data_IF_208759791335
#
_entry.id   IF_208759791335
#
_cell.length_a   1.000
_cell.length_b   1.000
_cell.length_c   1.000
_cell.angle_alpha   90.00
_cell.angle_beta   90.00
_cell.angle_gamma   90.00
#
_symmetry.space_group_name_H-M   'P 1'
#
loop_
_entity.id
_entity.type
_entity.pdbx_description
1 polymer ?
#
# COMPACT_ATOMS: atom_id res chain seq x y z
N UNK A 1 4.88 -8.80 59.39
CA UNK A 1 4.38 -7.28 59.01
C UNK A 1 5.18 -7.98 57.54
N UNK A 2 4.47 -8.04 56.41
CA UNK A 2 5.08 -7.94 55.33
C UNK A 2 5.74 -6.56 54.48
N UNK A 3 6.61 -6.38 53.87
CA UNK A 3 7.67 -5.62 53.75
C UNK A 3 6.64 -5.00 52.68
N UNK A 4 6.01 -3.59 52.94
CA UNK A 4 5.33 -2.62 51.66
C UNK A 4 6.38 -2.44 50.67
N UNK A 5 7.51 -2.07 51.24
CA UNK A 5 8.46 -1.73 49.99
C UNK A 5 8.86 -2.93 48.85
N UNK A 6 8.07 -4.36 49.44
CA UNK A 6 8.86 -5.43 47.85
C UNK A 6 7.41 -5.04 47.36
N UNK A 7 6.53 -5.16 47.82
CA UNK A 7 4.89 -5.09 47.05
C UNK A 7 5.40 -3.95 46.17
N UNK A 8 5.45 -2.91 46.19
CA UNK A 8 5.75 -1.91 45.57
C UNK A 8 6.69 -2.02 44.48
N UNK A 9 7.96 -2.32 44.63
CA UNK A 9 8.77 -3.25 43.75
C UNK A 9 8.64 -4.12 42.90
N UNK A 10 7.32 -5.12 43.41
CA UNK A 10 7.10 -6.36 42.76
C UNK A 10 6.06 -5.54 41.44
N UNK A 11 5.32 -4.57 42.07
CA UNK A 11 3.72 -3.96 41.32
C UNK A 11 4.80 -3.22 40.37
N UNK A 12 5.62 -2.47 40.40
CA UNK A 12 6.54 -1.68 39.87
C UNK A 12 6.64 -2.37 38.33
N UNK A 13 7.55 -3.74 38.82
CA UNK A 13 8.55 -4.55 37.67
C UNK A 13 7.23 -5.01 36.99
N UNK A 14 6.14 -5.56 37.89
CA UNK A 14 4.96 -6.33 37.25
C UNK A 14 4.00 -4.93 35.95
N UNK A 15 4.09 -3.62 36.22
CA UNK A 15 3.94 -2.93 35.23
C UNK A 15 4.61 -2.59 34.36
N UNK A 16 5.72 -2.66 34.68
CA UNK A 16 7.32 -2.58 33.21
C UNK A 16 7.31 -3.12 32.44
N UNK A 17 6.43 -4.34 33.28
CA UNK A 17 6.43 -5.68 31.95
C UNK A 17 5.33 -5.85 31.52
N UNK A 18 4.09 -5.21 31.65
CA UNK A 18 2.96 -4.89 31.01
C UNK A 18 2.87 -3.91 29.96
N UNK A 19 3.83 -2.99 30.16
CA UNK A 19 3.65 -1.90 29.77
C UNK A 19 4.78 -2.34 28.31
N UNK A 20 5.70 -3.26 28.33
CA UNK A 20 6.71 -3.30 27.09
C UNK A 20 5.93 -5.01 26.45
N UNK A 21 4.83 -5.22 26.95
CA UNK A 21 4.24 -6.10 26.51
C UNK A 21 3.08 -5.57 25.37
N UNK A 22 2.39 -4.56 25.95
CA UNK A 22 1.16 -3.72 25.35
C UNK A 22 1.80 -3.02 24.25
N UNK A 23 2.98 -2.64 23.94
CA UNK A 23 3.25 -1.72 22.53
C UNK A 23 3.42 -3.53 21.33
N UNK A 24 3.29 -4.24 21.54
CA UNK A 24 3.44 -5.27 20.77
C UNK A 24 2.05 -5.61 20.36
N UNK A 25 0.98 -5.71 20.74
CA UNK A 25 -0.39 -6.16 20.81
C UNK A 25 -0.91 -6.15 19.61
N UNK A 26 -0.75 -4.41 19.80
CA UNK A 26 -1.73 -3.55 18.70
C UNK A 26 -1.25 -3.65 17.37
N UNK A 27 -0.04 -3.13 17.16
CA UNK A 27 0.70 -2.85 16.06
C UNK A 27 0.28 -4.05 14.76
N UNK A 28 0.41 -5.57 15.69
CA UNK A 28 0.67 -6.50 14.87
C UNK A 28 -0.67 -7.09 14.29
N UNK A 29 -2.02 -6.57 14.59
CA UNK A 29 -3.71 -6.68 13.52
C UNK A 29 -3.21 -5.10 12.51
N UNK A 30 -2.28 -4.65 12.35
CA UNK A 30 -2.66 -3.72 11.57
C UNK A 30 -1.95 -3.69 10.12
N UNK A 31 -1.48 -4.23 10.13
CA UNK A 31 -0.10 -4.73 8.71
C UNK A 31 -0.59 -5.90 8.34
N UNK A 32 -0.93 -5.90 6.80
CA UNK A 32 -0.91 -7.37 6.61
C UNK A 32 0.39 -8.38 6.10
N UNK A 33 -0.11 -9.11 7.29
CA UNK A 33 1.71 -10.16 6.43
C UNK A 33 1.13 -11.48 5.27
N UNK A 34 2.60 -10.66 4.50
CA UNK A 34 2.29 -11.99 2.62
C UNK A 34 2.97 -12.85 3.42
N UNK A 35 4.08 -12.97 4.58
CA UNK A 35 4.85 -14.17 4.93
C UNK A 35 3.93 -15.67 4.76
N UNK A 36 2.62 -15.64 4.88
CA UNK A 36 1.89 -17.02 4.82
C UNK A 36 1.96 -17.59 3.29
N UNK A 37 2.39 -16.81 2.33
CA UNK A 37 1.80 -16.47 1.02
C UNK A 37 3.07 -16.87 0.69
N UNK A 38 4.42 -16.90 0.97
CA UNK A 38 5.73 -16.57 0.90
C UNK A 38 5.87 -18.18 1.58
N UNK A 39 6.14 -18.38 2.11
CA UNK A 39 6.10 -19.48 3.40
C UNK A 39 5.71 -21.12 2.36
N UNK A 40 4.95 -20.94 1.80
CA UNK A 40 4.47 -22.04 0.48
C UNK A 40 4.92 -21.88 -0.74
N UNK A 41 5.74 -21.11 -1.04
CA UNK A 41 6.36 -20.91 -2.58
C UNK A 41 7.93 -21.90 -2.72
N UNK A 42 7.85 -22.30 -4.10
CA UNK A 42 9.35 -22.82 -4.26
C UNK A 42 9.23 -22.20 -5.53
N UNK A 43 10.67 -22.69 -6.39
CA UNK A 43 11.53 -22.38 -7.47
C UNK A 43 10.32 -22.74 -8.49
N UNK A 44 9.86 -23.47 -8.49
CA UNK A 44 8.67 -23.82 -9.50
C UNK A 44 7.68 -23.01 -9.63
N UNK A 45 7.08 -22.50 -8.67
CA UNK A 45 5.92 -21.22 -8.88
C UNK A 45 6.37 -20.24 -9.79
N UNK A 46 8.38 -20.22 -10.06
CA UNK A 46 8.33 -18.86 -10.94
C UNK A 46 7.60 -19.23 -12.14
N UNK A 47 6.96 -18.00 -12.96
CA UNK A 47 6.05 -17.83 -14.24
C UNK A 47 4.99 -18.60 -14.24
N UNK A 48 4.10 -18.64 -13.06
CA UNK A 48 3.09 -19.67 -12.87
C UNK A 48 2.05 -18.44 -12.10
N UNK A 49 0.57 -18.92 -12.15
CA UNK A 49 -0.70 -17.87 -12.17
C UNK A 49 -1.31 -18.73 -11.14
N UNK A 50 -1.64 -18.54 -9.91
CA UNK A 50 -2.73 -18.87 -9.19
C UNK A 50 -3.86 -18.09 -8.13
N UNK A 51 -4.83 -18.60 -7.89
CA UNK A 51 -5.51 -18.43 -7.01
C UNK A 51 -4.76 -17.90 -5.64
N UNK A 52 -4.93 -17.18 -5.00
CA UNK A 52 -4.35 -16.51 -3.53
C UNK A 52 -5.66 -17.59 -2.65
N UNK A 53 -4.90 -18.54 -1.63
CA UNK A 53 -5.28 -18.63 -0.88
C UNK A 53 -6.14 -18.21 0.16
N UNK A 54 -6.13 -16.99 0.50
CA UNK A 54 -6.27 -16.25 1.56
C UNK A 54 -6.86 -15.09 1.16
N UNK A 55 -7.41 -14.78 2.20
CA UNK A 55 -8.45 -13.19 2.28
C UNK A 55 -7.05 -12.42 1.76
N UNK A 56 -7.49 -11.21 1.09
CA UNK A 56 -7.11 -10.06 0.86
C UNK A 56 -6.27 -9.23 1.98
N UNK A 57 -5.41 -8.17 1.88
CA UNK A 57 -5.29 -7.02 2.93
C UNK A 57 -6.71 -6.30 3.04
N UNK A 58 -7.35 -5.89 4.55
CA UNK A 58 -8.12 -4.96 4.47
C UNK A 58 -7.93 -3.64 3.52
N UNK A 59 -6.82 -3.27 3.59
CA UNK A 59 -6.21 -1.56 3.27
C UNK A 59 -4.76 -2.12 2.39
N UNK A 60 -5.52 -1.49 0.70
CA UNK A 60 -4.10 -1.32 0.26
C UNK A 60 -4.05 0.17 0.12
N UNK A 61 -2.46 0.20 0.06
CA UNK A 61 -2.01 1.81 0.09
C UNK A 61 -1.39 2.47 -1.16
N UNK A 62 -1.39 3.48 -1.33
CA UNK A 62 -0.48 3.89 -2.73
C UNK A 62 -0.25 5.52 -2.80
N UNK A 63 1.34 6.14 -3.22
CA UNK A 63 1.79 7.21 -2.58
C UNK A 63 1.38 8.05 -3.89
N UNK A 64 1.51 9.49 -4.01
CA UNK A 64 0.73 9.86 -4.84
C UNK A 64 0.85 11.21 -5.10
N UNK A 65 1.55 11.98 -6.22
CA UNK A 65 1.52 13.68 -6.13
C UNK A 65 0.13 13.94 -6.48
N UNK A 66 0.01 15.19 -6.02
CA UNK A 66 -1.08 16.58 -6.01
C UNK A 66 -1.61 16.62 -7.41
N UNK A 67 -0.83 16.45 -8.17
CA UNK A 67 -1.57 16.26 -9.95
C UNK A 67 -1.93 15.59 -10.26
N UNK A 68 -1.09 14.30 -9.77
CA UNK A 68 -1.83 13.08 -10.21
C UNK A 68 -2.61 12.37 -9.67
N UNK A 69 -3.02 13.46 -8.14
CA UNK A 69 -4.58 13.20 -6.97
C UNK A 69 -5.66 13.73 -8.27
N UNK A 70 -5.62 15.11 -8.20
CA UNK A 70 -6.18 15.74 -9.12
C UNK A 70 -6.92 15.07 -10.43
N UNK A 71 -5.69 14.54 -11.23
CA UNK A 71 -6.01 14.05 -12.73
C UNK A 71 -6.94 12.98 -12.34
N UNK A 72 -6.70 11.66 -11.44
CA UNK A 72 -7.36 10.77 -10.64
C UNK A 72 -8.80 10.67 -10.28
N UNK A 73 -9.13 12.22 -9.45
CA UNK A 73 -9.93 12.00 -8.94
C UNK A 73 -10.84 13.50 -9.93
N UNK A 74 -10.35 14.12 -11.28
CA UNK A 74 -11.23 14.77 -12.02
C UNK A 74 -12.63 15.14 -12.34
N UNK A 75 -12.90 13.68 -12.57
CA UNK A 75 -14.43 13.42 -13.48
C UNK A 75 -15.56 13.32 -12.08
N UNK A 76 -16.52 13.47 -11.76
CA UNK A 76 -17.78 13.30 -11.50
C UNK A 76 -17.59 11.80 -10.90
N UNK A 77 -17.57 11.33 -12.29
CA UNK A 77 -17.77 9.90 -12.44
C UNK A 77 -16.83 8.87 -11.64
N UNK A 78 -15.27 9.62 -11.04
CA UNK A 78 -14.26 8.84 -10.38
C UNK A 78 -14.87 8.61 -9.07
N UNK A 79 -15.63 9.44 -8.46
CA UNK A 79 -16.23 9.50 -7.11
C UNK A 79 -17.28 8.26 -7.20
N UNK A 80 -17.69 7.72 -8.02
CA UNK A 80 -18.33 6.74 -8.20
C UNK A 80 -18.16 4.95 -7.72
N UNK A 81 -17.29 5.41 -8.15
CA UNK A 81 -16.27 3.89 -8.00
C UNK A 81 -14.57 3.97 -8.26
N UNK A 82 -13.49 3.69 -7.54
CA UNK A 82 -12.02 3.50 -7.81
C UNK A 82 -11.75 3.97 -9.12
N UNK A 83 -11.22 5.08 -9.54
CA UNK A 83 -10.23 5.17 -10.73
C UNK A 83 -9.17 4.23 -10.87
N UNK A 84 -8.87 3.65 -11.91
CA UNK A 84 -8.00 2.80 -12.36
C UNK A 84 -7.36 3.93 -13.82
N UNK A 85 -5.79 3.56 -13.65
CA UNK A 85 -5.16 4.33 -14.71
C UNK A 85 -4.77 3.17 -15.61
N UNK A 86 -3.80 3.82 -16.61
CA UNK A 86 -2.80 3.18 -17.59
C UNK A 86 -1.79 2.36 -16.98
N UNK A 87 -1.47 1.27 -16.48
CA UNK A 87 -0.24 0.61 -15.84
C UNK A 87 0.52 0.56 -17.26
N UNK A 88 2.20 0.23 -16.52
CA UNK A 88 3.39 1.08 -17.76
C UNK A 88 3.41 1.49 -19.38
N UNK A 89 2.49 3.05 -18.96
CA UNK A 89 2.86 4.12 -19.76
C UNK A 89 4.13 4.79 -19.25
N UNK A 90 4.15 6.14 -19.89
CA UNK A 90 5.57 6.77 -19.87
C UNK A 90 5.46 7.21 -18.24
N UNK A 91 3.82 7.59 -18.15
CA UNK A 91 3.70 8.83 -16.90
C UNK A 91 3.34 7.84 -15.93
N UNK A 92 3.10 6.39 -15.96
CA UNK A 92 2.74 5.26 -14.95
C UNK A 92 3.05 3.98 -15.00
N UNK A 93 4.05 3.94 -14.68
CA UNK A 93 5.05 2.42 -14.66
C UNK A 93 5.16 1.51 -13.50
N UNK A 94 4.33 0.46 -13.94
CA UNK A 94 4.32 -0.72 -12.46
C UNK A 94 5.63 -1.69 -12.65
N UNK A 95 6.20 -2.10 -11.61
CA UNK A 95 7.08 -3.32 -11.13
C UNK A 95 6.76 -4.04 -11.91
N UNK A 96 5.39 -4.29 -12.23
CA UNK A 96 4.48 -6.25 -12.71
C UNK A 96 4.96 -6.20 -14.33
N UNK A 97 4.43 -4.72 -14.87
CA UNK A 97 4.95 -4.34 -15.85
C UNK A 97 6.78 -4.83 -16.52
N UNK A 98 7.53 -4.25 -15.97
CA UNK A 98 8.66 -4.66 -16.29
C UNK A 98 9.07 -6.20 -16.49
N UNK A 99 7.88 -7.44 -16.06
CA UNK A 99 7.93 -8.51 -15.76
C UNK A 99 6.85 -9.19 -16.18
N UNK A 100 6.03 -8.61 -16.50
CA UNK A 100 4.88 -9.13 -17.45
C UNK A 100 4.77 -7.96 -18.86
N UNK A 101 5.48 -7.67 -19.52
CA UNK A 101 4.87 -6.29 -20.46
C UNK A 101 3.40 -6.56 -21.04
N UNK A 102 2.72 -7.80 -21.18
CA UNK A 102 1.42 -7.78 -21.08
C UNK A 102 0.27 -7.23 -20.73
N UNK A 103 1.01 -6.32 -19.17
CA UNK A 103 -0.07 -5.26 -18.93
C UNK A 103 -0.15 -3.98 -19.47
N UNK A 104 1.28 -3.32 -20.12
CA UNK A 104 1.46 -2.42 -21.01
C UNK A 104 -0.28 -1.73 -21.32
N UNK A 105 -0.59 -0.69 -21.12
CA UNK A 105 -1.81 -0.10 -21.01
C UNK A 105 -3.38 -0.96 -20.69
N UNK A 106 -2.68 -1.71 -19.54
CA UNK A 106 -4.28 -2.19 -18.98
C UNK A 106 -4.30 -1.39 -18.31
N UNK A 107 -6.19 -1.00 -17.90
CA UNK A 107 -6.44 -0.49 -16.67
C UNK A 107 -6.11 -1.29 -15.26
N UNK A 108 -5.12 -0.42 -15.03
CA UNK A 108 -4.93 -0.53 -13.03
C UNK A 108 -4.14 0.18 -12.12
N UNK A 109 -4.28 -0.23 -11.09
CA UNK A 109 -3.96 0.95 -10.20
C UNK A 109 -3.05 -0.08 -9.34
N UNK A 110 -1.21 0.31 -9.54
CA UNK A 110 -0.54 -0.38 -8.62
C UNK A 110 -0.62 0.24 -7.04
N UNK A 111 -0.34 -0.47 -6.08
CA UNK A 111 -0.73 -0.62 -4.27
C UNK A 111 0.36 -1.19 -3.52
N UNK A 112 0.31 -1.22 -2.16
CA UNK A 112 1.31 -1.69 -1.46
C UNK A 112 0.07 -2.41 -0.32
N UNK A 113 0.41 -3.48 0.41
CA UNK A 113 -0.23 -3.89 1.32
C UNK A 113 0.23 -3.08 2.55
N UNK A 114 1.63 -2.18 2.83
CA UNK A 114 2.05 -1.08 3.41
C UNK A 114 2.19 0.51 3.71
N UNK A 115 1.74 1.15 4.55
CA UNK A 115 1.87 2.92 4.05
C UNK A 115 2.97 3.34 3.73
N UNK A 116 3.84 2.15 4.37
CA UNK A 116 5.80 2.86 4.30
C UNK A 116 6.37 1.99 3.22
N UNK A 117 5.55 1.07 1.89
CA UNK A 117 6.27 0.54 1.10
C UNK A 117 6.91 1.95 -0.03
N UNK A 118 8.31 1.66 -0.12
CA UNK A 118 8.81 2.77 -1.16
C UNK A 118 9.48 2.48 -2.09
N UNK A 119 9.22 1.15 -2.40
CA UNK A 119 9.99 0.82 -3.96
C UNK A 119 8.81 -0.28 -4.51
N UNK A 120 8.31 0.87 -6.04
CA UNK A 120 7.31 0.21 -6.72
C UNK A 120 7.37 0.92 -8.05
N UNK A 121 6.51 0.78 -8.84
CA UNK A 121 6.68 1.72 -10.34
C UNK A 121 7.19 3.23 -10.35
N UNK A 122 7.69 3.31 -11.48
CA UNK A 122 8.40 4.39 -11.47
C UNK A 122 7.51 5.66 -12.01
N UNK A 123 7.86 6.66 -11.88
CA UNK A 123 7.22 8.14 -12.28
C UNK A 123 5.96 8.53 -11.58
N UNK A 124 5.28 7.67 -10.68
CA UNK A 124 4.40 8.08 -9.60
C UNK A 124 4.90 8.46 -8.12
N UNK A 125 5.81 8.15 -7.95
CA UNK A 125 6.94 8.10 -6.75
C UNK A 125 7.88 8.50 -7.15
N UNK A 126 9.17 9.29 -5.66
CA UNK A 126 9.87 9.84 -5.94
C UNK A 126 10.26 11.21 -6.12
N UNK A 127 9.44 12.13 -5.58
CA UNK A 127 9.93 13.23 -4.70
C UNK A 127 9.48 14.54 -5.06
N UNK A 128 8.64 14.49 -5.58
CA UNK A 128 7.75 15.85 -6.09
C UNK A 128 6.21 15.94 -5.20
N UNK A 129 5.95 15.40 -4.28
CA UNK A 129 4.52 15.68 -4.05
C UNK A 129 4.04 14.47 -3.55
N UNK A 130 2.88 14.25 -2.37
CA UNK A 130 2.16 14.82 -1.45
C UNK A 130 0.75 14.24 -0.94
N UNK A 131 0.23 13.20 -1.59
CA UNK A 131 -1.10 12.46 -0.51
C UNK A 131 -0.43 10.53 -0.39
N UNK A 132 -0.82 10.31 0.71
CA UNK A 132 -1.04 8.61 0.80
C UNK A 132 -3.09 8.51 0.60
N UNK A 133 -3.12 7.18 -0.10
CA UNK A 133 -4.23 6.96 -0.18
C UNK A 133 -3.96 5.61 0.36
N UNK A 134 -5.22 5.51 1.16
CA UNK A 134 -5.67 4.45 1.88
C UNK A 134 -6.86 4.18 1.38
N UNK A 135 -6.94 2.49 0.51
CA UNK A 135 -7.86 1.72 -0.68
C UNK A 135 -8.26 0.91 0.50
N UNK A 136 -10.33 0.60 1.40
CA UNK A 136 -10.61 0.06 1.22
C UNK A 136 -10.57 -0.98 0.84
N UNK A 137 -10.26 -2.48 1.11
CA UNK A 137 -10.43 -3.43 0.04
C UNK A 137 -11.53 -4.31 0.23
N UNK A 138 -12.28 -4.52 -0.97
CA UNK A 138 -13.68 -5.73 -0.69
C UNK A 138 -13.11 -7.09 -0.27
N UNK A 139 -13.52 -8.10 0.86
CA UNK A 139 -13.12 -9.37 1.14
C UNK A 139 -13.41 -9.98 0.21
N UNK A 140 -14.35 -10.12 -0.81
CA UNK A 140 -14.98 -11.01 -1.76
C UNK A 140 -14.04 -10.75 -3.13
N UNK A 141 -12.99 -9.71 -2.97
CA UNK A 141 -12.47 -9.62 -4.24
C UNK A 141 -11.80 -11.33 -4.59
N UNK A 142 -12.11 -11.47 -6.01
CA UNK A 142 -10.74 -12.65 -6.63
C UNK A 142 -9.55 -11.80 -6.62
N UNK A 143 -8.30 -12.76 -5.77
CA UNK A 143 -7.00 -12.64 -6.00
C UNK A 143 -6.09 -13.67 -6.86
N UNK A 144 -5.58 -12.95 -7.69
CA UNK A 144 -4.59 -13.71 -8.02
C UNK A 144 -3.29 -13.65 -7.58
N UNK A 145 -1.90 -14.52 -7.59
CA UNK A 145 -0.44 -14.64 -7.24
C UNK A 145 0.18 -14.30 -8.84
N UNK A 146 1.05 -13.74 -8.65
CA UNK A 146 1.57 -13.80 -9.86
C UNK A 146 3.35 -13.69 -9.27
N UNK A 147 4.09 -15.03 -9.94
CA UNK A 147 5.62 -14.93 -9.41
C UNK A 147 6.50 -14.97 -10.75
N UNK A 148 7.13 -14.13 -10.74
CA UNK A 148 8.32 -13.44 -11.48
C UNK A 148 9.65 -14.05 -11.04
N UNK A 149 10.44 -14.59 -11.94
CA UNK A 149 12.07 -14.00 -11.68
C UNK A 149 12.74 -13.04 -12.09
N UNK A 150 13.80 -13.27 -11.61
CA UNK A 150 14.64 -12.13 -11.56
C UNK A 150 15.02 -11.75 -13.58
N UNK A 151 15.11 -12.80 -14.22
CA UNK A 151 15.56 -12.47 -15.58
C UNK A 151 14.28 -12.51 -16.01
N UNK A 152 14.03 -11.19 -16.63
CA UNK A 152 13.33 -10.50 -17.60
C UNK A 152 13.06 -11.94 -18.70
N UNK A 153 11.64 -11.91 -19.04
CA UNK A 153 11.25 -12.51 -20.24
C UNK A 153 10.84 -14.06 -19.92
N UNK A 154 11.25 -14.54 -18.90
CA UNK A 154 10.80 -16.06 -18.67
C UNK A 154 9.16 -16.11 -18.19
N UNK A 155 8.33 -16.38 -18.97
CA UNK A 155 7.65 -15.98 -19.05
C UNK A 155 6.88 -17.30 -19.92
N UNK A 156 5.87 -18.44 -19.19
CA UNK A 156 5.19 -19.17 -20.13
C UNK A 156 3.85 -19.74 -19.10
N UNK A 157 2.80 -19.81 -19.53
CA UNK A 157 1.88 -20.62 -19.69
C UNK A 157 0.28 -19.86 -19.54
N UNK A 158 0.45 -19.03 -19.41
CA UNK A 158 -1.33 -18.24 -18.70
C UNK A 158 -1.47 -17.31 -19.92
N UNK A 159 -2.67 -17.18 -20.26
CA UNK A 159 -3.20 -16.59 -21.40
C UNK A 159 -3.92 -15.01 -21.12
N UNK A 160 -3.42 -13.87 -21.24
CA UNK A 160 -4.08 -12.87 -21.35
C UNK A 160 -5.75 -12.82 -20.32
N UNK A 161 -6.31 -13.97 -20.73
CA UNK A 161 -8.32 -14.10 -20.37
C UNK A 161 -8.42 -14.47 -18.70
N UNK A 162 -6.79 -15.45 -18.92
CA UNK A 162 -6.58 -15.97 -16.93
C UNK A 162 -6.76 -14.29 -15.85
N UNK A 163 -5.55 -13.59 -16.63
CA UNK A 163 -5.44 -12.30 -15.58
C UNK A 163 -6.51 -11.61 -15.44
N UNK A 164 -6.70 -11.21 -16.80
CA UNK A 164 -8.30 -10.14 -16.59
C UNK A 164 -9.61 -11.14 -15.73
N UNK A 165 -9.84 -12.16 -15.37
CA UNK A 165 -10.22 -12.80 -14.60
C UNK A 165 -10.36 -12.10 -12.94
N UNK A 166 -9.41 -11.89 -12.21
CA UNK A 166 -9.00 -11.32 -11.53
C UNK A 166 -9.25 -9.73 -11.14
N UNK A 167 -9.57 -9.66 -10.05
CA UNK A 167 -10.05 -8.03 -9.27
C UNK A 167 -9.04 -7.57 -8.85
N UNK A 168 -7.82 -8.05 -7.80
CA UNK A 168 -6.41 -8.27 -7.84
C UNK A 168 -5.50 -8.71 -8.04
N UNK A 169 -3.99 -8.42 -8.58
CA UNK A 169 -3.08 -9.28 -8.64
C UNK A 169 -2.04 -9.16 -7.17
N UNK A 170 -1.37 -10.17 -6.87
CA UNK A 170 -0.02 -9.86 -5.63
C UNK A 170 0.88 -10.16 -6.81
N UNK A 171 1.53 -9.75 -7.27
CA UNK A 171 3.11 -9.85 -8.17
C UNK A 171 4.02 -9.95 -7.16
N UNK A 172 4.58 -11.04 -7.03
CA UNK A 172 6.10 -11.00 -6.48
C UNK A 172 7.13 -11.49 -7.26
N UNK A 173 8.07 -10.75 -7.11
CA UNK A 173 9.37 -10.92 -8.06
C UNK A 173 10.48 -11.65 -7.02
N UNK A 174 10.75 -12.86 -7.49
CA UNK A 174 11.71 -13.31 -6.56
C UNK A 174 13.21 -14.22 -7.21
N UNK A 175 14.18 -14.38 -6.83
CA UNK A 175 15.35 -15.04 -6.93
C UNK A 175 15.52 -16.09 -6.47
N UNK A 176 16.18 -17.41 -6.87
CA UNK A 176 16.02 -18.40 -6.45
C UNK A 176 17.79 -18.41 -5.51
N UNK A 177 17.47 -18.74 -4.37
CA UNK A 177 18.61 -18.80 -3.32
C UNK A 177 19.26 -20.35 -2.79
N UNK A 178 19.68 -20.44 -3.05
CA UNK A 178 20.11 -22.60 -2.57
C UNK A 178 19.27 -23.14 -2.72
N UNK A 179 17.96 -23.02 -3.40
CA UNK A 179 16.70 -24.04 -3.77
C UNK A 179 15.38 -23.53 -2.96
N UNK A 180 15.80 -22.11 -2.62
CA UNK A 180 14.75 -21.92 -1.95
C UNK A 180 14.21 -20.60 -2.44
N UNK A 181 12.81 -20.34 -2.64
CA UNK A 181 12.37 -18.86 -3.36
C UNK A 181 12.30 -17.97 -2.12
N UNK A 182 13.52 -16.24 -2.72
CA UNK A 182 13.42 -15.67 -1.96
C UNK A 182 12.75 -14.35 -2.56
N UNK A 183 12.26 -13.87 -2.00
CA UNK A 183 11.13 -12.62 -2.50
C UNK A 183 11.94 -11.29 -2.56
N UNK A 184 12.06 -10.87 -3.77
CA UNK A 184 12.47 -9.38 -3.84
C UNK A 184 11.68 -7.78 -3.70
N UNK A 185 10.67 -8.06 -4.42
CA UNK A 185 9.71 -7.30 -3.96
C UNK A 185 8.23 -7.49 -3.97
N UNK A 186 7.04 -7.56 -3.73
CA UNK A 186 5.62 -7.73 -4.21
C UNK A 186 5.36 -6.47 -4.43
N UNK A 187 4.06 -6.09 -5.44
CA UNK A 187 3.28 -5.09 -5.50
C UNK A 187 2.36 -5.61 -5.46
N UNK A 188 0.83 -5.12 -5.56
CA UNK A 188 -0.21 -4.88 -5.11
C UNK A 188 -0.88 -4.63 -6.59
N UNK A 189 -1.75 -5.05 -7.71
CA UNK A 189 -2.21 -3.96 -8.58
C UNK A 189 -4.05 -4.34 -8.64
N UNK A 190 -4.55 -3.31 -8.17
CA UNK A 190 -6.40 -3.68 -8.76
C UNK A 190 -5.91 -3.34 -9.75
N UNK A 191 -7.14 -4.07 -10.34
CA UNK A 191 -7.38 -4.32 -11.76
C UNK A 191 -9.23 -4.18 -11.86
N UNK A 192 -9.79 -4.28 -10.71
CA UNK A 192 -11.30 -4.04 -10.53
C UNK A 192 -11.56 -3.07 -10.03
N UNK A 193 -12.41 -1.74 -10.24
CA UNK A 193 -12.50 -0.12 -9.66
C UNK A 193 -13.69 -1.15 -8.14
N UNK A 194 -14.01 -2.44 -8.66
CA UNK A 194 -15.02 -2.71 -7.28
C UNK A 194 -14.60 -3.83 -6.12
N UNK A 195 -13.12 -4.00 -6.64
CA UNK A 195 -12.23 -4.46 -5.63
C UNK A 195 -12.06 -3.29 -4.10
N UNK A 196 -12.42 -2.16 -4.32
CA UNK A 196 -12.18 -1.70 -3.80
C UNK A 196 -13.65 -0.49 -3.28
N UNK A 197 -13.56 -0.82 -2.06
CA UNK A 197 -15.35 -0.31 -1.01
C UNK A 197 -15.10 0.71 -0.96
N UNK A 198 -13.81 1.62 -0.62
CA UNK A 198 -13.75 3.13 -0.61
C UNK A 198 -11.82 3.45 -0.73
N UNK A 199 -11.88 4.77 -0.45
CA UNK A 199 -10.67 5.30 -0.47
C UNK A 199 -10.83 7.22 0.46
N UNK A 200 -9.62 7.18 1.12
CA UNK A 200 -9.19 8.12 1.49
C UNK A 200 -7.65 8.61 1.30
N UNK A 201 -7.56 9.92 2.27
CA UNK A 201 -6.28 10.29 2.12
C UNK A 201 -6.12 11.24 3.17
N UNK A 202 -7.03 11.42 4.31
CA UNK A 202 -6.49 11.77 5.50
C UNK A 202 -5.14 11.85 6.46
N UNK A 203 -4.41 12.86 6.09
CA UNK A 203 -3.32 12.93 7.28
C UNK A 203 -3.69 12.42 8.75
N UNK A 204 -4.32 13.13 9.36
CA UNK A 204 -4.92 13.09 10.51
C UNK A 204 -5.01 11.36 11.28
N UNK A 205 -5.76 10.51 10.17
CA UNK A 205 -6.41 9.37 10.18
C UNK A 205 -5.08 8.19 9.97
N UNK A 206 -3.63 8.94 8.97
CA UNK A 206 -2.97 8.05 8.18
C UNK A 206 -1.38 8.54 9.16
N UNK A 207 -1.48 9.40 9.24
CA UNK A 207 -0.03 9.79 9.85
C UNK A 207 0.00 9.14 11.71
N UNK A 208 -1.03 8.69 12.22
CA UNK A 208 -1.04 7.69 13.62
C UNK A 208 -0.35 6.58 13.48
N UNK A 209 -0.76 5.85 11.83
CA UNK A 209 -0.05 4.57 11.15
C UNK A 209 1.30 4.14 11.30
N UNK A 210 1.66 5.41 10.49
CA UNK A 210 3.08 5.70 10.07
C UNK A 210 4.11 6.41 11.37
N UNK A 211 3.28 6.82 12.26
CA UNK A 211 4.56 6.76 13.25
C UNK A 211 4.50 5.50 14.34
N UNK A 212 3.12 5.19 14.20
CA UNK A 212 3.41 3.23 15.05
C UNK A 212 4.63 2.54 14.31
N UNK A 213 5.07 2.95 13.22
CA UNK A 213 6.08 2.05 12.20
C UNK A 213 7.30 3.26 12.86
N UNK A 214 7.14 4.00 12.67
CA UNK A 214 8.48 4.77 13.15
C UNK A 214 9.06 4.70 14.54
N UNK A 215 7.90 4.60 15.49
CA UNK A 215 8.37 3.97 17.10
C UNK A 215 8.92 2.97 17.18
N UNK A 216 8.31 1.40 16.11
CA UNK A 216 9.15 0.47 16.24
C UNK A 216 10.56 0.04 15.16
N UNK A 217 10.47 1.23 14.68
CA UNK A 217 11.97 1.05 13.94
C UNK A 217 13.02 2.01 14.81
N UNK A 218 12.38 3.08 15.87
CA UNK A 218 13.52 3.23 16.89
C UNK A 218 13.88 1.85 18.17
N UNK A 219 12.96 1.65 18.65
CA UNK A 219 12.81 0.53 19.46
C UNK A 219 14.32 -0.67 18.83
N UNK A 220 14.04 -1.01 17.71
CA UNK A 220 15.08 -2.03 17.12
C UNK A 220 16.29 -1.05 17.07
N UNK A 221 16.75 -0.39 16.46
CA UNK A 221 17.57 0.68 16.34
C UNK A 221 18.60 0.73 18.09
N UNK A 222 17.41 0.91 19.12
CA UNK A 222 18.34 1.38 20.08
C UNK A 222 18.36 -0.01 20.87
N UNK A 223 17.82 -1.15 20.58
CA UNK A 223 17.80 -3.09 21.55
C UNK A 223 19.46 -2.79 21.54
N UNK A 224 20.07 -3.24 22.69
CA UNK A 224 21.35 -4.00 22.23
C UNK A 224 21.88 -5.03 22.26
N UNK A 225 20.58 -5.82 21.73
CA UNK A 225 20.71 -7.08 21.26
C UNK A 225 20.86 -7.34 20.21
N UNK A 226 21.95 -6.65 19.56
CA UNK A 226 22.24 -6.77 18.05
C UNK A 226 22.82 -7.90 17.56
N UNK A 227 22.52 -8.88 18.11
CA UNK A 227 23.12 -11.13 18.10
C UNK A 227 21.85 -11.48 17.97
N UNK A 228 20.53 -11.52 18.46
CA UNK A 228 19.37 -12.27 18.38
C UNK A 228 18.14 -11.77 18.82
N UNK A 229 17.75 -10.11 18.77
CA UNK A 229 16.93 -9.47 18.40
C UNK A 229 16.49 -9.91 17.27
N UNK A 230 14.97 -10.61 17.67
CA UNK A 230 14.27 -11.51 16.27
C UNK A 230 13.64 -10.29 15.47
N UNK A 231 14.09 -10.52 13.93
CA UNK A 231 13.85 -9.99 12.92
C UNK A 231 11.94 -9.97 12.68
N UNK A 232 11.69 -10.88 13.26
CA UNK A 232 9.87 -10.54 13.69
C UNK A 232 8.96 -9.57 13.35
N UNK A 233 9.82 -8.91 14.57
CA UNK A 233 9.03 -7.75 15.09
C UNK A 233 8.99 -6.82 13.55
N UNK A 234 9.51 -6.62 12.76
CA UNK A 234 9.32 -5.89 11.78
C UNK A 234 9.17 -6.36 10.37
N UNK A 235 9.43 -7.80 10.28
CA UNK A 235 8.75 -8.29 9.76
C UNK A 235 7.20 -8.86 9.82
N UNK A 236 6.81 -8.77 11.03
CA UNK A 236 5.21 -8.26 11.29
C UNK A 236 5.29 -6.92 11.13
N UNK A 237 5.43 -5.83 11.02
CA UNK A 237 5.09 -4.80 10.89
C UNK A 237 5.05 -4.44 9.28
N UNK A 238 5.99 -4.83 8.48
CA UNK A 238 5.94 -4.22 7.00
C UNK A 238 6.65 -5.65 6.03
N UNK A 239 6.21 -6.59 6.74
CA UNK A 239 6.75 -7.65 6.08
C UNK A 239 8.25 -8.07 5.87
N UNK A 240 9.00 -9.41 4.93
CA UNK A 240 10.05 -10.01 5.09
C UNK A 240 11.22 -8.73 3.99
N UNK A 241 10.45 -7.89 3.20
CA UNK A 241 11.14 -6.99 2.49
C UNK A 241 11.37 -5.38 3.05
N UNK A 242 11.30 -5.57 4.37
CA UNK A 242 12.30 -4.31 5.18
C UNK A 242 13.78 -4.23 5.31
N UNK A 243 14.21 -5.35 4.61
CA UNK A 243 15.79 -5.69 5.16
C UNK A 243 16.02 -5.09 4.03
N UNK A 244 15.48 -5.21 2.95
CA UNK A 244 15.59 -4.30 1.89
C UNK A 244 15.43 -2.82 1.20
N UNK A 245 14.63 -2.02 2.68
CA UNK A 245 14.25 -1.17 2.76
C UNK A 245 15.86 -0.06 3.73
N UNK A 246 15.93 -0.82 4.21
CA UNK A 246 16.78 -0.76 5.36
C UNK A 246 18.04 -0.16 4.56
N UNK A 247 18.75 -1.34 3.65
CA UNK A 247 19.81 -1.01 3.65
C UNK A 247 19.36 0.53 2.19
N UNK A 248 18.32 0.84 1.84
CA UNK A 248 18.32 2.26 0.80
C UNK A 248 18.10 2.99 2.11
N UNK A 249 18.45 3.26 3.15
CA UNK A 249 18.25 4.70 4.54
C UNK A 249 16.99 4.86 5.05
N UNK A 250 15.86 3.86 4.35
CA UNK A 250 14.10 3.77 5.26
C UNK A 250 14.91 3.61 6.81
N UNK A 251 14.89 4.98 7.97
CA UNK A 251 14.99 4.77 9.29
C UNK A 251 13.82 5.49 9.73
N UNK A 252 13.51 5.62 11.00
CA UNK A 252 12.82 6.37 11.63
C UNK A 252 12.61 7.46 11.51
N UNK A 253 13.86 8.61 11.37
CA UNK A 253 14.28 10.20 11.10
C UNK A 253 13.47 9.98 9.47
N UNK A 254 13.47 9.24 8.42
CA UNK A 254 12.99 9.26 7.19
C UNK A 254 11.56 9.73 7.48
N UNK A 255 11.18 8.32 7.92
CA UNK A 255 9.47 8.24 8.10
C UNK A 255 8.90 9.48 9.02
N UNK A 256 9.22 9.96 9.31
CA UNK A 256 8.71 11.15 10.65
C UNK A 256 9.16 12.50 9.65
N UNK A 257 9.77 12.46 9.23
CA UNK A 257 10.55 13.53 7.75
C UNK A 257 8.71 13.77 7.05
N UNK A 258 8.77 12.32 6.35
CA UNK A 258 7.60 12.24 5.48
C UNK A 258 5.71 12.54 6.16
N UNK A 259 5.79 11.98 7.75
CA UNK A 259 4.69 12.68 8.14
C UNK A 259 4.33 13.63 8.30
N UNK A 260 5.33 14.77 8.58
CA UNK A 260 5.80 16.23 8.76
C UNK A 260 5.25 16.93 7.22
N UNK A 261 5.63 16.53 6.31
CA UNK A 261 5.57 16.41 5.29
C UNK A 261 4.32 16.75 4.37
N UNK A 262 3.55 15.28 4.71
CA UNK A 262 2.48 14.90 4.41
C UNK A 262 1.58 15.55 5.30
N UNK A 263 1.64 16.02 6.74
CA UNK A 263 1.03 16.46 7.63
C UNK A 263 0.72 18.36 7.51
N UNK A 264 1.50 19.02 6.94
CA UNK A 264 1.86 20.03 6.40
C UNK A 264 0.73 20.79 4.99
N UNK A 265 1.32 19.77 4.34
CA UNK A 265 0.84 19.33 2.66
C UNK A 265 -1.21 19.00 2.82
N UNK A 266 -1.56 19.18 4.47
CA UNK A 266 -2.99 18.30 4.06
C UNK A 266 -4.14 19.19 3.45
N UNK A 267 -3.74 20.58 3.32
CA UNK A 267 -4.62 21.93 2.95
C UNK A 267 -4.84 21.32 1.54
N UNK A 268 -4.07 20.31 0.28
CA UNK A 268 -4.37 20.32 -0.67
C UNK A 268 -4.79 18.89 -0.84
N UNK A 269 -4.83 18.48 -0.15
CA UNK A 269 -6.18 17.07 -0.31
C UNK A 269 -7.16 17.46 -0.40
N UNK A 270 -8.26 17.31 -1.33
CA UNK A 270 -9.50 16.93 -1.32
C UNK A 270 -10.21 17.12 -0.38
N UNK A 271 -11.34 17.56 0.18
CA UNK A 271 -12.18 17.33 1.28
C UNK A 271 -13.11 16.06 1.54
N UNK A 272 -13.19 15.84 0.02
CA UNK A 272 -13.83 14.32 0.19
C UNK A 272 -13.28 13.40 0.37
N UNK A 273 -12.08 13.63 0.25
CA UNK A 273 -10.82 12.23 0.16
C UNK A 273 -10.42 12.15 2.13
N UNK A 274 -10.94 13.35 2.57
CA UNK A 274 -10.89 13.73 4.36
C UNK A 274 -11.65 12.83 5.04
N UNK A 275 -11.50 12.81 6.53
CA UNK A 275 -12.32 12.17 7.16
C UNK A 275 -12.88 10.75 6.85
N UNK A 276 -13.98 10.26 6.47
CA UNK A 276 -14.33 8.87 6.15
C UNK A 276 -13.81 9.16 4.54
N UNK A 277 -13.34 9.48 3.63
CA UNK A 277 -12.92 9.56 2.57
C UNK A 277 -14.11 9.34 1.55
N UNK A 278 -14.46 8.90 0.45
CA UNK A 278 -14.80 8.21 -0.38
C UNK A 278 -15.50 6.85 -0.11
N UNK A 279 -16.64 6.09 -0.23
CA UNK A 279 -17.51 5.30 -0.34
C UNK A 279 -17.99 5.11 -1.31
N UNK A 280 -17.83 3.76 -1.98
CA UNK A 280 -18.39 3.38 -3.22
C UNK A 280 -19.86 2.05 -3.26
N UNK A 281 -19.55 1.95 -1.93
CA UNK A 281 -20.45 0.44 -1.71
C UNK A 281 -22.10 1.37 -1.21
N UNK A 282 -21.90 2.74 -0.90
CA UNK A 282 -22.88 3.18 -0.86
C UNK A 282 -23.23 3.77 -2.32
N UNK A 283 -24.10 3.23 -2.95
CA UNK A 283 -24.83 3.13 -4.09
C UNK A 283 -26.80 3.61 -3.72
N UNK A 284 -27.39 4.44 -3.63
CA UNK A 284 -28.35 5.15 -3.68
C UNK A 284 -29.42 5.14 -2.52
N UNK A 285 -28.70 6.14 -1.39
CA UNK A 285 -30.08 6.91 -0.79
C UNK A 285 -29.96 8.50 -0.59
N UNK A 286 -29.67 9.23 -1.31
CA UNK A 286 -29.86 10.70 -1.30
C UNK A 286 -29.47 11.49 -2.61
N UNK A 287 -30.44 11.67 -3.74
CA UNK A 287 -30.52 12.38 -4.64
C UNK A 287 -31.03 14.14 -3.66
N UNK A 288 -29.96 14.41 -3.14
CA UNK A 288 -29.86 16.18 -2.90
C UNK A 288 -29.31 16.97 -3.94
N UNK A 289 -30.14 17.10 -4.23
CA UNK A 289 -29.90 17.75 -5.78
C UNK A 289 -28.59 19.30 -5.17
N UNK A 290 -27.32 19.28 -5.34
CA UNK A 290 -26.58 20.00 -5.51
C UNK A 290 -27.06 20.96 -6.84
N UNK A 291 -27.74 21.68 -6.19
CA UNK A 291 -28.22 22.99 -8.05
C UNK A 291 -27.15 23.72 -6.92
N UNK A 292 -26.55 24.43 -8.80
CA UNK A 292 -25.34 25.69 -8.99
C UNK A 292 -24.29 26.05 -7.82
N UNK A 293 -23.03 25.97 -8.66
CA UNK A 293 -22.10 26.86 -8.99
C UNK A 293 -21.13 26.27 -9.98
N UNK A 294 -21.34 26.56 -11.31
CA UNK A 294 -20.44 26.54 -12.29
C UNK A 294 -20.85 26.69 -13.70
N UNK A 295 -21.60 27.71 -13.82
CA UNK A 295 -21.99 28.49 -15.05
C UNK A 295 -20.47 29.50 -14.78
N UNK A 296 -19.61 28.70 -15.85
CA UNK A 296 -18.62 30.62 -15.59
C UNK A 296 -17.35 29.84 -16.74
N UNK A 297 -17.33 30.07 -17.75
CA UNK A 297 -16.06 29.54 -19.01
C UNK A 297 -16.71 27.89 -19.49
N UNK A 298 -17.75 28.59 -20.43
CA UNK A 298 -18.13 28.45 -21.47
C UNK A 298 -18.00 29.85 -22.40
N UNK A 299 -16.92 30.34 -22.72
CA UNK A 299 -16.48 31.35 -24.54
C UNK A 299 -14.56 31.32 -23.88
N UNK A 300 -14.29 31.44 -24.74
CA UNK A 300 -12.71 31.63 -25.14
C UNK A 300 -12.13 30.12 -24.65
N UNK A 301 -11.76 29.66 -25.77
CA UNK A 301 -11.30 29.49 -27.43
C UNK A 301 -11.56 28.38 -28.29
N UNK A 302 -12.71 29.11 -29.03
CA UNK A 302 -12.86 28.24 -30.54
C UNK A 302 -11.78 29.16 -31.08
N UNK A 303 -10.62 28.27 -31.90
CA UNK A 303 -10.39 28.55 -33.11
C UNK A 303 -9.88 27.05 -33.66
N UNK A 304 -10.07 26.77 -35.05
CA UNK A 304 -9.81 25.46 -35.50
C UNK A 304 -8.38 25.84 -36.29
N UNK A 305 -7.65 24.78 -36.11
CA UNK A 305 -6.63 24.53 -36.75
C UNK A 305 -7.15 24.32 -38.41
N UNK A 306 -6.75 24.50 -39.54
CA UNK A 306 -7.26 24.41 -40.72
C UNK A 306 -5.44 23.85 -41.05
N UNK A 307 -5.57 22.95 -42.10
CA UNK A 307 -4.55 21.77 -42.26
C UNK A 307 -2.85 22.29 -42.90
#
# INVERSE_FOLDING_TARGET
>A
MLNLKLFFVLYFLLNLTFQTTSFANDSRTDFYSVSPVLNDLTVRDIGTYSDLSKKPPQYLYHWISFESLERLFSNENSKKQMPLKLVGTQEYQSLIVQNIPDFINAPGLFTWHSPIAMFGGSNEIYGNGDALLELKVNPSSRVGVVITGETIGVHNKSTNSEIRSYDLILHIRATDFKGKLLPLYLEWVVLNPQAIQSVKADPDSLAPKLESYAKALDAIANSEERKNTDLSDIELVAGPHHNGYLSWGLNASVIRKRIASFTQNRKYIPSFLKGDGLNFNKTSSSSRTYRSCFQFYKNIVTKPFIP
#
